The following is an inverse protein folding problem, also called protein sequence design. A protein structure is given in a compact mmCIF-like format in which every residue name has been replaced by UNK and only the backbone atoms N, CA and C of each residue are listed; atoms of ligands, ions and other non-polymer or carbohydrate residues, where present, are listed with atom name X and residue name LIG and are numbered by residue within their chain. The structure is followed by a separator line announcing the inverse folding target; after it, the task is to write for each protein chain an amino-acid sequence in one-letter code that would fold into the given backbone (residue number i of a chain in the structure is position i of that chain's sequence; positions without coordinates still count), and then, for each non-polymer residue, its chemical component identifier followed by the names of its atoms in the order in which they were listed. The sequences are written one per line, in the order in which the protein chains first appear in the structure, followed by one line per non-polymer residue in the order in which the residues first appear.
data_IF_744483879061
#
_entry.id   IF_744483879061
#
_cell.length_a   1.000
_cell.length_b   1.000
_cell.length_c   1.000
_cell.angle_alpha   90.00
_cell.angle_beta   90.00
_cell.angle_gamma   90.00
#
_symmetry.space_group_name_H-M   'P 1'
#
loop_
_entity.id
_entity.type
_entity.pdbx_description
1 polymer ?
#
# COMPACT_ATOMS: atom_id res chain seq x y z
N UNK A 1 -31.00 36.69 3.65
CA UNK A 1 -29.38 36.85 4.17
C UNK A 1 -29.36 35.47 4.95
N UNK A 2 -30.34 34.53 5.25
CA UNK A 2 -30.18 33.78 6.07
C UNK A 2 -29.70 32.50 5.07
N UNK A 3 -30.26 32.88 3.96
CA UNK A 3 -30.09 31.23 2.73
C UNK A 3 -28.75 31.37 1.98
N UNK A 4 -28.10 32.24 2.57
CA UNK A 4 -26.66 32.54 1.77
C UNK A 4 -25.68 32.09 3.01
N UNK A 5 -25.99 31.83 4.00
CA UNK A 5 -25.03 31.86 5.49
C UNK A 5 -25.33 30.24 5.16
N UNK A 6 -26.73 29.59 5.52
CA UNK A 6 -27.04 28.14 5.24
C UNK A 6 -26.13 27.43 4.02
N UNK A 7 -26.25 27.83 2.89
CA UNK A 7 -24.98 27.62 1.59
C UNK A 7 -23.55 28.02 1.80
N UNK A 8 -22.82 28.74 2.10
CA UNK A 8 -21.61 28.87 2.74
C UNK A 8 -21.26 28.00 4.50
N UNK A 9 -22.11 27.76 5.09
CA UNK A 9 -21.92 26.70 6.05
C UNK A 9 -22.04 25.17 5.75
N UNK A 10 -22.84 24.71 4.55
CA UNK A 10 -23.26 23.50 4.12
C UNK A 10 -21.61 23.53 3.08
N UNK A 11 -21.19 24.60 2.36
CA UNK A 11 -20.44 24.46 1.40
C UNK A 11 -19.10 23.97 2.62
N UNK A 12 -18.82 24.47 3.50
CA UNK A 12 -17.50 24.35 4.43
C UNK A 12 -17.46 23.27 5.15
N UNK A 13 -18.50 22.71 5.77
CA UNK A 13 -18.91 21.38 6.26
C UNK A 13 -18.81 19.70 5.02
N UNK A 14 -19.08 20.44 3.87
CA UNK A 14 -18.38 19.36 2.55
C UNK A 14 -17.07 18.98 2.63
N UNK A 15 -16.69 20.52 2.46
CA UNK A 15 -15.06 20.30 2.06
C UNK A 15 -14.54 20.10 3.58
N UNK A 16 -15.12 20.08 4.84
CA UNK A 16 -14.04 19.66 5.58
C UNK A 16 -13.91 17.98 6.11
N UNK A 17 -15.47 17.34 5.43
CA UNK A 17 -16.06 15.67 5.22
C UNK A 17 -14.60 14.99 4.09
N UNK A 18 -14.42 15.85 3.12
CA UNK A 18 -13.31 15.76 1.77
C UNK A 18 -11.86 15.65 2.47
N UNK A 19 -11.55 16.78 3.22
CA UNK A 19 -10.41 16.97 3.91
C UNK A 19 -10.23 15.61 4.89
N UNK A 20 -10.72 15.30 6.25
CA UNK A 20 -11.02 14.20 6.66
C UNK A 20 -11.03 12.74 6.24
N UNK A 21 -11.57 12.47 4.94
CA UNK A 21 -11.35 11.22 4.22
C UNK A 21 -10.32 11.41 3.74
N UNK A 22 -9.76 12.56 3.19
CA UNK A 22 -8.00 12.43 2.83
C UNK A 22 -6.84 11.94 3.84
N UNK A 23 -7.16 12.69 4.83
CA UNK A 23 -6.35 12.48 6.46
C UNK A 23 -6.30 10.77 6.58
N UNK A 24 -7.21 10.85 6.65
CA UNK A 24 -7.64 9.22 6.67
C UNK A 24 -7.05 8.02 5.64
N UNK A 25 -7.05 7.99 4.22
CA UNK A 25 -6.45 7.54 3.42
C UNK A 25 -4.78 8.08 3.47
N UNK A 26 -4.56 8.87 3.71
CA UNK A 26 -2.87 8.85 4.07
C UNK A 26 -2.08 8.01 5.00
N UNK A 27 -3.04 7.98 6.08
CA UNK A 27 -2.85 7.17 7.12
C UNK A 27 -3.02 5.51 6.26
N UNK A 28 -3.52 4.99 5.79
CA UNK A 28 -3.72 3.44 4.98
C UNK A 28 -2.43 3.48 4.22
N UNK A 29 -2.31 4.49 3.31
CA UNK A 29 -1.28 4.98 2.35
C UNK A 29 -0.14 4.44 3.12
N UNK A 30 0.64 5.15 4.12
CA UNK A 30 1.47 4.86 5.45
C UNK A 30 1.36 3.37 5.58
N UNK A 31 0.64 2.75 5.90
CA UNK A 31 0.75 1.44 6.79
C UNK A 31 0.93 0.77 5.46
N UNK A 32 0.65 0.86 4.34
CA UNK A 32 0.71 0.15 2.95
C UNK A 32 2.02 -0.27 2.78
N UNK A 33 2.93 1.10 2.63
CA UNK A 33 3.97 1.34 2.86
C UNK A 33 4.90 0.67 3.79
N UNK A 34 4.80 0.92 4.64
CA UNK A 34 5.42 0.18 6.16
C UNK A 34 5.32 -0.99 5.69
N UNK A 35 3.90 -2.02 5.56
CA UNK A 35 4.12 -3.29 4.93
C UNK A 35 5.04 -3.84 3.94
N UNK A 36 5.07 -3.02 2.65
CA UNK A 36 6.13 -3.42 1.81
C UNK A 36 7.42 -2.71 2.23
N UNK A 37 7.50 -2.11 2.89
CA UNK A 37 9.16 -2.19 3.44
C UNK A 37 9.62 -3.16 4.24
N UNK A 38 8.56 -3.67 4.74
CA UNK A 38 8.97 -4.97 5.95
C UNK A 38 8.67 -6.29 5.36
N UNK A 39 8.26 -6.22 4.04
CA UNK A 39 8.41 -7.38 3.05
C UNK A 39 9.19 -7.35 2.21
N UNK A 40 9.79 -6.52 2.01
CA UNK A 40 11.07 -6.47 1.20
C UNK A 40 12.58 -6.80 1.90
N UNK A 41 12.66 -6.19 3.34
CA UNK A 41 13.97 -6.14 4.68
C UNK A 41 13.46 -8.10 4.70
N UNK A 42 12.39 -8.72 4.37
CA UNK A 42 12.38 -9.93 4.71
C UNK A 42 12.45 -10.50 3.87
N UNK A 43 12.33 -10.34 2.59
CA UNK A 43 13.23 -11.18 1.03
C UNK A 43 14.35 -10.91 1.11
N UNK A 44 15.28 -9.74 1.90
CA UNK A 44 16.49 -9.45 1.76
C UNK A 44 17.22 -10.61 2.85
N UNK A 45 16.56 -10.84 3.70
CA UNK A 45 17.32 -11.84 4.39
C UNK A 45 16.77 -13.45 4.24
N UNK A 46 15.79 -13.58 3.62
CA UNK A 46 15.27 -15.04 2.90
C UNK A 46 16.55 -14.64 1.91
N UNK A 47 16.94 -14.05 0.96
CA UNK A 47 17.85 -13.93 -0.25
C UNK A 47 18.78 -14.21 0.54
N UNK A 48 19.41 -13.64 1.35
CA UNK A 48 20.62 -14.14 2.09
C UNK A 48 20.90 -15.75 2.67
N UNK A 49 20.10 -15.65 3.38
CA UNK A 49 20.19 -17.62 3.61
C UNK A 49 19.78 -18.39 2.80
N UNK A 50 19.08 -18.28 1.67
CA UNK A 50 18.91 -18.96 0.66
C UNK A 50 20.47 -18.97 0.37
N UNK A 51 21.49 -18.20 -0.16
CA UNK A 51 22.92 -18.37 -0.85
C UNK A 51 23.32 -19.07 0.09
N UNK A 52 23.24 -18.96 1.06
CA UNK A 52 24.25 -19.56 2.16
C UNK A 52 24.01 -20.70 2.57
N UNK A 53 22.76 -21.36 2.39
CA UNK A 53 22.70 -23.02 2.70
C UNK A 53 22.10 -23.67 1.37
N UNK A 54 22.02 -23.50 0.41
CA UNK A 54 21.64 -24.44 -0.70
C UNK A 54 22.74 -24.93 -1.11
N UNK A 55 24.01 -24.16 -0.97
CA UNK A 55 24.86 -24.96 -2.02
C UNK A 55 25.49 -26.25 -1.72
N UNK A 56 25.32 -26.70 -0.54
CA UNK A 56 25.47 -27.87 0.15
C UNK A 56 24.53 -28.72 0.16
N UNK A 57 23.23 -28.43 -0.53
CA UNK A 57 22.07 -29.51 -0.61
C UNK A 57 21.82 -30.12 -2.08
N UNK A 58 21.84 -31.41 -1.74
CA UNK A 58 21.49 -32.56 -2.91
C UNK A 58 20.61 -33.27 -2.98
N UNK A 59 20.34 -34.13 -4.36
CA UNK A 59 19.14 -34.45 -4.60
C UNK A 59 18.22 -33.86 -4.03
N UNK A 60 16.63 -34.80 -3.72
CA UNK A 60 15.42 -34.79 -3.50
C UNK A 60 15.10 -33.96 -2.44
N UNK A 61 16.06 -33.93 -1.38
CA UNK A 61 15.51 -32.51 -0.39
C UNK A 61 15.56 -30.95 -1.35
N UNK A 62 16.84 -30.53 -1.82
CA UNK A 62 17.06 -29.84 -2.70
C UNK A 62 16.17 -29.74 -3.79
N UNK A 63 15.53 -30.54 -4.24
CA UNK A 63 14.60 -29.71 -5.22
C UNK A 63 13.29 -29.26 -4.68
N UNK A 64 12.70 -30.09 -3.20
CA UNK A 64 11.65 -29.73 -2.75
C UNK A 64 12.11 -28.43 -2.18
N UNK A 65 12.86 -27.96 -1.42
CA UNK A 65 13.87 -27.06 -1.05
C UNK A 65 13.84 -25.38 -2.27
N UNK A 66 14.01 -25.84 -3.51
CA UNK A 66 13.69 -25.19 -4.48
C UNK A 66 12.73 -24.96 -4.85
N UNK A 67 11.37 -25.96 -5.35
CA UNK A 67 9.79 -25.78 -5.26
C UNK A 67 9.69 -24.36 -4.05
N UNK A 68 9.69 -25.03 -2.58
CA UNK A 68 9.32 -24.02 -1.62
C UNK A 68 9.83 -22.45 -2.00
N UNK A 69 11.29 -22.26 -2.30
CA UNK A 69 11.87 -21.13 -2.34
C UNK A 69 11.10 -20.33 -3.61
N UNK A 70 10.91 -21.25 -4.91
CA UNK A 70 10.01 -20.04 -5.94
C UNK A 70 8.91 -20.06 -5.59
N UNK A 71 7.94 -20.36 -4.96
CA UNK A 71 6.60 -20.15 -4.28
C UNK A 71 6.63 -19.32 -2.92
N UNK A 72 7.79 -19.70 -2.44
CA UNK A 72 7.65 -18.02 -1.25
C UNK A 72 7.65 -16.93 -2.03
N UNK A 73 9.30 -16.82 -3.36
CA UNK A 73 9.52 -15.85 -4.30
C UNK A 73 7.98 -15.45 -4.49
N UNK A 74 7.18 -16.32 -5.46
CA UNK A 74 5.89 -16.00 -6.61
C UNK A 74 5.10 -15.28 -5.17
N UNK A 75 4.99 -15.71 -4.28
CA UNK A 75 3.86 -15.09 -3.00
C UNK A 75 4.47 -13.06 -3.03
N UNK A 76 5.49 -13.60 -2.66
CA UNK A 76 6.34 -12.07 -2.26
C UNK A 76 6.45 -11.19 -3.19
N UNK A 77 6.33 -11.31 -4.53
CA UNK A 77 6.12 -10.69 -5.52
C UNK A 77 5.46 -10.34 -6.07
N UNK A 78 3.33 -11.46 -5.61
CA UNK A 78 2.28 -10.62 -5.76
C UNK A 78 2.01 -10.26 -4.75
N UNK A 79 2.15 -10.07 -3.31
CA UNK A 79 1.85 -9.15 -2.03
C UNK A 79 2.38 -7.64 -2.56
N UNK A 80 3.73 -7.67 -3.14
CA UNK A 80 4.41 -6.62 -3.79
C UNK A 80 3.75 -5.67 -4.90
N UNK A 81 2.98 -6.45 -5.54
CA UNK A 81 2.51 -6.04 -6.93
C UNK A 81 1.16 -5.36 -5.95
N UNK A 82 0.85 -6.21 -5.35
CA UNK A 82 -0.75 -5.51 -4.72
C UNK A 82 -0.30 -4.11 -3.71
N UNK A 83 0.47 -4.44 -3.35
CA UNK A 83 0.55 -3.42 -2.48
C UNK A 83 1.13 -2.08 -2.97
N UNK A 84 1.82 -2.33 -4.50
CA UNK A 84 1.91 -0.87 -4.76
C UNK A 84 0.65 -0.76 -5.99
N UNK A 85 0.00 -1.59 -6.39
CA UNK A 85 -1.57 -1.32 -6.68
C UNK A 85 -2.68 -0.64 -6.16
N UNK A 86 -2.48 -1.10 -4.47
CA UNK A 86 -3.35 -0.16 -3.62
C UNK A 86 -2.42 1.44 -3.47
N UNK A 87 -1.26 1.31 -3.18
CA UNK A 87 -1.13 2.59 -3.31
C UNK A 87 -1.23 3.97 -4.00
N UNK A 88 -0.95 3.56 -5.31
CA UNK A 88 -2.08 4.09 -6.92
C UNK A 88 -3.08 4.20 -6.18
N UNK A 89 -4.04 3.04 -6.13
CA UNK A 89 -5.12 3.58 -6.06
C UNK A 89 -5.36 4.49 -4.73
N UNK A 90 -5.24 4.41 -3.66
CA UNK A 90 -4.81 5.40 -2.52
C UNK A 90 -5.01 6.77 -2.97
N UNK A 91 -3.38 7.15 -3.80
CA UNK A 91 -3.38 8.39 -4.13
C UNK A 91 -3.53 8.65 -5.24
N UNK A 92 -4.66 7.96 -5.93
CA UNK A 92 -5.21 8.23 -6.98
C UNK A 92 -7.21 9.06 -6.71
N UNK A 93 -7.16 8.16 -5.22
CA UNK A 93 -8.48 8.44 -4.81
C UNK A 93 -7.91 9.52 -3.64
N UNK A 94 -7.10 9.96 -3.03
CA UNK A 94 -6.59 11.54 -2.60
C UNK A 94 -6.49 12.90 -3.40
N UNK A 95 -6.02 12.25 -4.81
CA UNK A 95 -5.71 13.32 -5.51
C UNK A 95 -7.77 14.07 -6.00
N UNK A 96 -8.73 12.79 -6.23
CA UNK A 96 -9.85 12.73 -6.78
C UNK A 96 -11.06 13.96 -5.77
N UNK A 97 -9.93 13.71 -3.98
CA UNK A 97 -10.60 14.09 -3.02
C UNK A 97 -10.57 15.22 -3.06
N UNK A 98 -9.00 15.67 -2.84
CA UNK A 98 -8.26 17.13 -3.22
C UNK A 98 -9.08 18.15 -4.14
N UNK A 99 -9.17 17.84 -5.22
CA UNK A 99 -10.07 18.27 -6.46
C UNK A 99 -11.34 18.90 -6.19
N UNK A 100 -12.10 17.86 -5.71
CA UNK A 100 -13.62 17.82 -4.84
C UNK A 100 -13.45 19.13 -3.69
N UNK A 101 -12.82 19.31 -2.81
CA UNK A 101 -12.55 20.05 -1.70
C UNK A 101 -11.98 21.68 -2.18
N UNK A 102 -11.24 21.06 -3.20
CA UNK A 102 -10.40 22.88 -3.58
C UNK A 102 -11.85 23.52 -4.54
N UNK A 103 -12.80 22.91 -5.36
CA UNK A 103 -14.23 22.82 -5.93
C UNK A 103 -15.06 23.52 -4.78
N UNK A 104 -14.71 23.89 -3.54
CA UNK A 104 -15.64 23.58 -2.78
C UNK A 104 -15.14 25.25 -1.76
N UNK A 105 -14.19 25.62 -1.88
CA UNK A 105 -13.25 26.70 -1.46
C UNK A 105 -13.88 28.01 -1.62
#
# INVERSE_FOLDING_TARGET
MELKLAEELERKAKRQKLLMQIQILEGYRRNVRQALERLEDGKTIYRAAHASYTPSWQGETRQAYEQMASELNGAGNRSYTVGNDLMNAISGEIRRLQDKADALR
#
